data_IF_153527613598
#
_entry.id   IF_153527613598
#
_cell.length_a   1.000
_cell.length_b   1.000
_cell.length_c   1.000
_cell.angle_alpha   90.00
_cell.angle_beta   90.00
_cell.angle_gamma   90.00
#
_symmetry.space_group_name_H-M   'P 1'
#
loop_
_entity.id
_entity.type
_entity.pdbx_description
1 polymer ?
#
# COMPACT_ATOMS: atom_id res chain seq x y z
N UNK A 1 2.52 2.60 -15.22
CA UNK A 1 1.74 2.69 -14.84
C UNK A 1 2.09 1.31 -13.61
N UNK A 2 2.91 0.38 -14.25
CA UNK A 2 3.64 -0.33 -13.45
C UNK A 2 4.30 -0.06 -11.99
N UNK A 3 4.62 1.27 -12.37
CA UNK A 3 5.59 1.89 -11.22
C UNK A 3 4.69 2.42 -9.78
N UNK A 4 3.34 2.99 -9.86
CA UNK A 4 2.77 3.75 -9.05
C UNK A 4 2.56 2.54 -7.84
N UNK A 5 2.27 1.04 -8.32
CA UNK A 5 1.58 0.27 -7.25
C UNK A 5 3.08 -0.39 -6.63
N UNK A 6 4.14 -0.18 -7.07
CA UNK A 6 5.35 -0.82 -6.81
C UNK A 6 6.10 0.22 -5.72
N UNK A 7 5.84 1.26 -5.71
CA UNK A 7 6.37 2.12 -4.32
C UNK A 7 6.34 2.10 -3.07
N UNK A 8 5.44 1.27 -2.80
CA UNK A 8 4.72 0.96 -1.12
C UNK A 8 5.26 0.00 -0.63
N UNK A 9 6.07 -0.49 -1.21
CA UNK A 9 7.00 -2.21 -1.03
C UNK A 9 8.22 -2.64 -1.06
N UNK A 10 9.13 -1.93 -2.17
CA UNK A 10 9.83 -2.20 -2.49
C UNK A 10 11.59 -1.79 -1.20
N UNK A 11 11.00 -0.48 -1.31
CA UNK A 11 12.61 0.23 -0.71
C UNK A 11 11.68 0.59 0.96
N UNK A 12 12.17 0.25 1.76
CA UNK A 12 12.11 0.34 3.36
C UNK A 12 10.57 0.61 3.64
N UNK A 13 9.75 -0.07 3.45
CA UNK A 13 8.57 -0.50 4.68
C UNK A 13 7.52 0.39 4.96
N UNK A 14 7.24 1.52 3.88
CA UNK A 14 6.71 2.45 4.28
C UNK A 14 4.91 1.99 3.71
N UNK A 15 4.87 0.91 4.28
CA UNK A 15 3.05 0.67 3.51
C UNK A 15 2.35 1.55 4.34
N UNK A 16 1.02 0.76 3.84
CA UNK A 16 -0.06 1.59 4.49
C UNK A 16 -0.56 1.84 5.77
N UNK A 17 0.68 0.90 6.17
CA UNK A 17 0.39 0.44 7.94
C UNK A 17 0.93 1.65 8.85
N UNK A 18 1.25 2.53 8.06
CA UNK A 18 1.35 3.94 8.87
C UNK A 18 0.28 5.06 9.01
N UNK A 19 0.47 5.06 10.39
CA UNK A 19 -0.65 6.12 11.62
C UNK A 19 -1.19 7.03 10.85
N UNK A 20 -0.49 7.68 9.80
CA UNK A 20 -1.21 8.61 9.36
C UNK A 20 -2.06 8.53 7.73
N UNK A 21 -1.62 7.21 7.26
CA UNK A 21 -2.56 6.96 6.25
C UNK A 21 -4.35 6.79 6.79
N UNK A 22 -5.13 7.48 5.55
CA UNK A 22 -6.53 6.90 5.16
C UNK A 22 -7.50 5.72 6.29
N UNK A 23 -6.59 4.66 5.75
CA UNK A 23 -6.89 3.12 5.90
C UNK A 23 -6.65 3.15 7.44
N UNK A 24 -5.32 3.57 8.37
CA UNK A 24 -4.56 3.49 9.54
C UNK A 24 -6.10 3.87 10.53
N UNK A 25 -6.48 5.19 9.88
CA UNK A 25 -7.50 6.17 10.34
C UNK A 25 -8.81 5.40 10.47
N UNK A 26 -9.30 4.87 9.29
CA UNK A 26 -10.46 4.23 9.29
C UNK A 26 -10.94 3.09 10.02
N UNK A 27 -9.41 1.59 10.10
CA UNK A 27 -9.70 1.00 10.55
C UNK A 27 -8.78 0.33 12.06
N UNK A 28 -7.93 1.15 12.05
CA UNK A 28 -6.97 1.17 14.04
C UNK A 28 -7.62 2.10 14.82
N UNK A 29 -8.14 3.50 14.05
CA UNK A 29 -8.09 4.60 15.13
C UNK A 29 -9.78 4.55 15.36
N UNK A 30 -10.52 3.70 14.45
CA UNK A 30 -11.81 3.12 14.32
C UNK A 30 -12.31 2.10 15.12
N UNK A 31 -11.51 0.99 15.97
CA UNK A 31 -11.44 -0.27 16.24
C UNK A 31 -12.33 -1.11 15.29
N UNK A 32 -12.03 -1.06 14.06
CA UNK A 32 -12.26 -2.18 13.31
C UNK A 32 -11.07 -3.20 13.25
N UNK A 33 -9.89 -2.49 13.52
CA UNK A 33 -8.78 -3.50 13.47
C UNK A 33 -7.81 -3.51 14.64
N UNK A 34 -7.27 -4.83 14.54
CA UNK A 34 -5.95 -4.56 15.74
C UNK A 34 -4.35 -3.65 14.69
N UNK A 35 -4.16 -4.45 13.87
CA UNK A 35 -3.41 -3.89 13.04
C UNK A 35 -4.51 -4.04 11.18
N UNK A 36 -3.08 -3.53 10.30
CA UNK A 36 -3.44 -3.57 9.23
C UNK A 36 -2.20 -3.41 8.29
N UNK A 37 -2.16 -4.13 7.07
CA UNK A 37 -0.69 -4.32 6.58
C UNK A 37 -1.24 -4.45 4.65
N UNK A 38 -0.52 -3.80 4.32
CA UNK A 38 -0.59 -3.99 2.22
C UNK A 38 0.44 -3.63 1.34
N UNK A 39 0.23 -3.82 0.00
CA UNK A 39 0.95 -3.34 -0.58
C UNK A 39 1.16 -4.47 -2.04
N UNK A 40 2.01 -4.14 -3.03
CA UNK A 40 2.98 -5.24 -3.92
C UNK A 40 3.68 -5.45 -3.76
N UNK A 41 4.30 -6.62 -4.01
CA UNK A 41 5.85 -7.35 -4.15
C UNK A 41 5.99 -6.64 -5.68
N UNK A 42 7.07 -6.09 -6.08
CA UNK A 42 8.12 -5.55 -7.07
C UNK A 42 8.26 -7.02 -7.94
N UNK A 43 7.42 -7.65 -9.04
CA UNK A 43 7.74 -9.21 -9.39
C UNK A 43 8.26 -8.90 -10.90
N UNK A 44 8.71 -9.48 -11.54
CA UNK A 44 8.50 -9.59 -13.58
C UNK A 44 7.61 -9.37 -13.81
N UNK A 45 6.55 -10.19 -14.04
CA UNK A 45 4.98 -9.97 -13.86
C UNK A 45 4.19 -9.36 -12.81
N UNK A 46 2.68 -8.87 -13.61
CA UNK A 46 2.38 -8.24 -12.67
C UNK A 46 1.30 -9.34 -12.01
N UNK A 47 1.56 -9.00 -10.40
CA UNK A 47 1.19 -9.56 -9.39
C UNK A 47 0.33 -8.66 -8.30
N UNK A 48 -0.39 -9.29 -7.49
CA UNK A 48 -1.50 -8.89 -6.46
C UNK A 48 -1.16 -7.36 -5.75
N UNK A 49 -1.83 -6.58 -5.70
CA UNK A 49 -1.83 -5.84 -4.22
C UNK A 49 -2.48 -6.21 -3.33
N UNK A 50 -1.80 -6.41 -2.11
CA UNK A 50 -2.47 -7.08 -1.34
C UNK A 50 -3.11 -6.17 0.19
N UNK A 51 -3.84 -6.22 0.69
CA UNK A 51 -4.05 -6.18 2.12
C UNK A 51 -4.49 -6.97 3.02
N UNK A 52 -4.00 -7.02 4.42
CA UNK A 52 -4.25 -8.12 5.06
C UNK A 52 -4.78 -7.33 6.81
N UNK A 53 -5.90 -7.38 7.15
CA UNK A 53 -6.42 -7.12 8.26
C UNK A 53 -6.56 -8.00 9.45
N UNK A 54 -5.97 -7.51 10.58
CA UNK A 54 -6.22 -8.14 12.18
C UNK A 54 -7.56 -8.06 12.52
N UNK A 55 -8.35 -8.20 12.28
CA UNK A 55 -10.07 -8.13 13.18
C UNK A 55 -10.03 -7.61 14.57
N UNK A 56 -10.38 -5.96 15.25
CA UNK A 56 -10.37 -6.53 16.44
C UNK A 56 -11.23 -7.37 16.91
N UNK A 57 -11.65 -7.98 17.69
CA UNK A 57 -12.03 -9.05 18.74
C UNK A 57 -14.13 -9.05 18.66
N UNK A 58 -13.96 -7.67 18.67
CA UNK A 58 -15.56 -7.42 18.48
C UNK A 58 -15.89 -6.61 17.55
N UNK A 59 -15.70 -6.97 16.45
CA UNK A 59 -15.84 -6.42 14.71
C UNK A 59 -16.28 -7.79 13.85
N UNK A 60 -16.72 -7.53 13.05
CA UNK A 60 -16.82 -8.91 11.82
C UNK A 60 -15.94 -8.20 10.46
N UNK A 61 -15.74 -8.81 9.74
CA UNK A 61 -15.22 -8.91 8.40
C UNK A 61 -16.02 -7.98 7.93
N UNK A 62 -17.26 -7.98 7.60
CA UNK A 62 -18.32 -7.12 6.89
C UNK A 62 -17.65 -5.90 7.58
N UNK A 63 -17.68 -5.15 8.29
CA UNK A 63 -17.91 -4.21 8.95
C UNK A 63 -16.33 -3.21 8.41
N UNK A 64 -15.37 -4.34 8.90
CA UNK A 64 -13.97 -4.02 8.24
C UNK A 64 -13.72 -3.56 6.48
N UNK A 65 -14.32 -4.58 6.28
CA UNK A 65 -14.36 -4.37 4.37
C UNK A 65 -15.19 -3.53 4.36
N UNK A 66 -16.37 -2.92 5.24
CA UNK A 66 -17.38 -2.00 4.50
C UNK A 66 -16.91 -0.47 4.96
N UNK A 67 -15.55 -0.33 5.35
CA UNK A 67 -14.96 1.03 6.64
C UNK A 67 -13.37 1.31 5.72
N UNK A 68 -12.98 0.00 4.73
CA UNK A 68 -11.88 0.26 4.27
C UNK A 68 -12.28 0.66 2.36
N UNK A 69 -13.69 0.10 2.01
CA UNK A 69 -14.23 0.19 0.98
C UNK A 69 -14.92 1.75 0.95
N UNK A 70 -15.16 2.49 1.74
CA UNK A 70 -15.45 3.80 1.98
C UNK A 70 -14.57 4.44 1.53
N UNK A 71 -13.63 4.02 2.28
CA UNK A 71 -11.89 5.15 1.67
C UNK A 71 -11.57 4.89 0.47
N UNK A 72 -11.34 3.54 -0.20
CA UNK A 72 -11.03 3.34 -1.48
C UNK A 72 -12.08 4.07 -2.47
N UNK A 73 -13.33 4.02 -2.19
CA UNK A 73 -14.58 4.93 -2.80
C UNK A 73 -13.97 6.24 -2.78
N UNK A 74 -13.27 6.82 -1.68
CA UNK A 74 -13.44 8.38 -1.69
C UNK A 74 -11.77 9.03 -2.14
N UNK A 75 -11.08 8.04 -2.18
CA UNK A 75 -9.99 7.93 -3.18
C UNK A 75 -10.29 7.97 -4.82
N UNK A 76 -11.20 7.34 -5.18
CA UNK A 76 -11.84 7.23 -6.42
C UNK A 76 -12.75 8.04 -6.89
N UNK A 77 -13.68 8.97 -5.56
CA UNK A 77 -14.31 9.73 -5.87
C UNK A 77 -14.28 11.38 -6.44
N UNK A 78 -13.17 11.65 -5.15
CA UNK A 78 -12.39 12.62 -4.75
C UNK A 78 -10.56 12.89 -5.14
N UNK A 79 -10.79 14.06 -5.56
CA UNK A 79 -8.89 13.85 -5.47
C UNK A 79 -8.21 14.10 -4.49
N UNK A 80 -6.95 13.74 -3.92
CA UNK A 80 -6.50 13.83 -3.12
C UNK A 80 -5.94 15.21 -2.73
N UNK A 81 -5.62 15.67 -1.32
CA UNK A 81 -5.46 16.98 -0.97
C UNK A 81 -3.47 17.18 -1.28
N UNK A 82 -3.17 17.71 -2.08
CA UNK A 82 -1.37 17.75 -2.41
C UNK A 82 -0.86 17.93 -1.38
N UNK A 83 -1.12 18.13 -0.22
CA UNK A 83 -0.43 18.39 0.99
C UNK A 83 -0.43 16.77 1.48
N UNK A 84 -0.91 15.65 1.26
CA UNK A 84 -1.53 14.11 1.99
C UNK A 84 -0.19 13.52 0.67
N UNK A 85 -0.03 13.98 -0.75
CA UNK A 85 0.44 13.23 -1.72
C UNK A 85 2.19 13.50 -1.47
N UNK A 86 1.86 15.30 -1.08
CA UNK A 86 3.43 15.36 -0.80
C UNK A 86 4.14 15.13 0.64
N UNK A 87 3.56 14.54 1.38
CA UNK A 87 3.89 13.60 2.85
C UNK A 87 4.09 12.28 2.39
N UNK A 88 3.28 11.81 1.39
CA UNK A 88 3.35 10.40 1.29
C UNK A 88 4.96 10.24 0.61
N UNK A 89 4.89 11.23 -0.38
CA UNK A 89 6.31 11.45 -1.24
C UNK A 89 7.57 11.60 0.11
N UNK A 90 7.67 12.48 0.60
CA UNK A 90 8.65 12.65 2.06
C UNK A 90 8.64 11.19 2.52
N UNK A 91 7.68 10.81 2.70
CA UNK A 91 8.03 9.37 3.61
C UNK A 91 8.91 8.38 2.51
N UNK A 92 8.10 8.19 1.08
CA UNK A 92 8.90 7.11 0.25
C UNK A 92 10.71 7.56 0.19
N UNK A 93 10.86 8.65 0.21
CA UNK A 93 12.05 9.28 -0.23
C UNK A 93 12.59 8.68 1.11
N UNK A 94 12.24 8.98 2.22
CA UNK A 94 13.08 8.45 3.37
C UNK A 94 12.98 7.20 3.60
N UNK A 95 12.34 6.50 3.52
CA UNK A 95 12.17 4.83 3.02
C UNK A 95 13.46 4.63 2.01
N UNK A 96 13.28 5.20 0.75
CA UNK A 96 14.23 5.31 0.25
C UNK A 96 15.87 4.71 0.55
N UNK A 97 16.29 6.50 1.35
CA UNK A 97 17.42 6.43 1.60
C UNK A 97 17.92 5.82 2.98
N UNK A 98 17.07 5.33 3.80
CA UNK A 98 16.95 4.30 5.04
C UNK A 98 17.28 2.98 4.32
N UNK A 99 16.43 2.44 3.40
CA UNK A 99 16.51 1.30 2.78
C UNK A 99 18.11 0.78 1.86
N UNK A 100 18.88 2.14 1.53
CA UNK A 100 19.79 2.11 1.00
C UNK A 100 21.21 2.45 1.74
N UNK A 101 21.39 2.74 2.93
CA UNK A 101 22.30 3.43 3.64
C UNK A 101 23.11 2.68 3.62
N UNK A 102 23.25 1.40 3.96
CA UNK A 102 24.13 0.57 3.76
C UNK A 102 25.00 -0.11 2.17
N UNK A 103 26.16 -0.63 2.11
CA UNK A 103 26.69 -1.04 0.87
C UNK A 103 25.80 -2.80 0.73
N UNK A 104 25.62 -3.54 1.42
CA UNK A 104 24.40 -4.79 1.23
C UNK A 104 23.55 -4.47 0.65
N UNK A 105 22.77 -3.36 1.64
CA UNK A 105 21.49 -3.15 1.11
C UNK A 105 21.41 -2.49 -0.29
N UNK A 106 22.26 -1.45 -0.84
CA UNK A 106 22.03 -1.03 -2.22
C UNK A 106 22.96 -2.22 -3.19
N UNK A 107 23.77 -3.50 -2.87
CA UNK A 107 23.81 -4.40 -3.67
C UNK A 107 22.78 -5.12 -3.81
N UNK A 108 21.70 -5.14 -2.92
CA UNK A 108 20.80 -6.02 -2.82
C UNK A 108 19.57 -5.26 -3.80
N UNK A 109 19.84 -3.83 -3.74
CA UNK A 109 18.09 -3.34 -4.48
C UNK A 109 18.94 -2.94 -5.75
N UNK A 110 20.09 -3.12 -6.28
CA UNK A 110 20.96 -3.09 -7.55
C UNK A 110 20.76 -4.06 -8.15
N UNK A 111 20.62 -5.11 -8.03
CA UNK A 111 20.79 -6.66 -8.20
C UNK A 111 18.91 -6.84 -8.32
N UNK A 112 18.44 -6.85 -7.43
CA UNK A 112 16.82 -6.71 -7.22
C UNK A 112 16.12 -5.69 -8.55
N UNK A 113 16.33 -4.90 -8.79
CA UNK A 113 15.89 -4.19 -9.51
C UNK A 113 16.05 -4.42 -10.72
N UNK A 114 17.68 -5.16 -11.52
CA UNK A 114 17.55 -5.29 -12.46
C UNK A 114 16.49 -6.82 -12.73
N UNK A 115 16.40 -8.11 -11.65
CA UNK A 115 15.70 -8.49 -12.05
C UNK A 115 14.09 -8.47 -12.87
N UNK A 116 13.55 -7.17 -11.82
CA UNK A 116 12.47 -7.12 -12.68
C UNK A 116 12.43 -5.79 -13.46
N UNK A 117 13.09 -5.03 -13.38
CA UNK A 117 12.94 -3.85 -14.29
C UNK A 117 14.26 -3.38 -15.00
N UNK A 118 15.12 -2.84 -14.09
CA UNK A 118 16.83 -2.21 -15.06
C UNK A 118 17.42 -1.76 -14.09
N UNK A 119 18.47 -1.26 -13.89
CA UNK A 119 19.24 -0.23 -13.31
C UNK A 119 18.91 1.08 -13.29
N UNK A 120 18.69 1.45 -14.76
CA UNK A 120 18.34 2.91 -14.49
C UNK A 120 17.32 3.24 -13.85
N UNK A 121 16.02 2.04 -13.62
CA UNK A 121 14.94 2.54 -12.88
C UNK A 121 15.09 2.37 -11.55
N UNK A 122 16.42 1.96 -11.09
CA UNK A 122 16.23 2.40 -9.70
C UNK A 122 16.70 3.75 -9.65
N UNK A 123 17.77 4.17 -10.27
CA UNK A 123 18.91 5.57 -10.07
C UNK A 123 17.67 6.39 -10.69
N UNK A 124 16.62 6.14 -11.61
CA UNK A 124 15.71 7.00 -11.26
C UNK A 124 14.06 6.89 -10.90
N UNK A 125 14.11 6.12 -9.72
CA UNK A 125 12.93 6.24 -8.93
C UNK A 125 12.91 7.41 -8.27
N UNK A 126 13.62 8.21 -7.28
CA UNK A 126 13.34 9.27 -6.99
C UNK A 126 12.71 10.51 -7.90
N UNK A 127 12.93 10.18 -9.18
CA UNK A 127 12.63 11.33 -10.03
C UNK A 127 11.51 11.14 -10.22
N UNK A 128 11.30 9.62 -10.74
CA UNK A 128 9.82 9.12 -11.27
C UNK A 128 8.69 9.43 -10.20
N UNK A 129 8.90 9.23 -8.54
CA UNK A 129 8.28 9.72 -7.48
C UNK A 129 7.58 11.09 -7.20
N UNK A 130 8.89 12.22 -7.50
CA UNK A 130 8.57 13.25 -8.11
C UNK A 130 7.24 13.86 -8.61
N UNK A 131 7.20 13.09 -9.91
CA UNK A 131 6.57 13.51 -10.71
C UNK A 131 4.87 12.96 -10.62
N UNK A 132 4.71 12.11 -9.35
CA UNK A 132 3.47 11.58 -8.55
C UNK A 132 2.80 12.66 -9.03
N UNK A 133 1.54 12.83 -9.02
CA UNK A 133 0.59 13.58 -8.76
C UNK A 133 -0.89 13.31 -8.09
N UNK A 134 -1.36 14.04 -7.45
CA UNK A 134 -2.88 13.70 -6.66
C UNK A 134 -4.21 13.49 -8.15
N UNK A 135 -4.20 13.52 -9.07
CA UNK A 135 -4.54 12.74 -10.22
C UNK A 135 -4.10 11.52 -10.87
N UNK A 136 -2.80 11.14 -10.60
CA UNK A 136 -2.21 9.65 -10.36
C UNK A 136 -2.90 8.76 -9.84
N UNK A 137 -3.14 9.27 -8.28
CA UNK A 137 -3.44 8.71 -7.14
C UNK A 137 -4.98 8.15 -7.48
N UNK A 138 -5.99 9.44 -7.66
CA UNK A 138 -7.35 8.72 -8.18
C UNK A 138 -7.72 8.06 -9.54
N UNK A 139 -7.00 8.24 -10.56
CA UNK A 139 -6.41 7.64 -11.64
C UNK A 139 -5.89 5.79 -11.50
N UNK A 140 -5.06 5.96 -10.77
CA UNK A 140 -5.14 4.45 -10.66
C UNK A 140 -5.77 3.71 -9.55
N UNK A 141 -6.58 4.29 -8.51
CA UNK A 141 -7.58 3.69 -7.45
C UNK A 141 -8.38 3.39 -8.39
N UNK A 142 -9.11 4.50 -8.91
CA UNK A 142 -10.45 3.69 -10.08
C UNK A 142 -9.95 2.93 -11.18
N UNK A 143 -8.91 2.33 -11.49
CA UNK A 143 -8.37 1.19 -12.23
C UNK A 143 -7.95 0.16 -12.05
N UNK A 144 -7.73 -0.12 -10.78
CA UNK A 144 -7.11 -1.38 -10.23
C UNK A 144 -7.63 -1.46 -8.66
N UNK A 145 -8.45 -0.60 -8.14
CA UNK A 145 -8.94 -1.01 -6.59
C UNK A 145 -10.40 -1.27 -7.02
N UNK A 146 -10.93 -1.90 -7.80
CA UNK A 146 -12.64 -2.32 -8.40
C UNK A 146 -12.73 -3.34 -7.57
N UNK A 147 -13.90 -3.67 -6.92
CA UNK A 147 -14.57 -4.68 -6.64
C UNK A 147 -14.57 -6.04 -7.17
N UNK A 148 -14.86 -5.67 -8.54
CA UNK A 148 -14.90 -6.88 -9.33
C UNK A 148 -13.25 -7.56 -9.43
N UNK A 149 -12.57 -6.85 -9.02
CA UNK A 149 -11.16 -7.62 -8.87
C UNK A 149 -10.17 -8.03 -8.06
N UNK A 150 -11.14 -7.99 -7.08
CA UNK A 150 -11.09 -8.27 -5.39
C UNK A 150 -11.51 -9.88 -5.47
N UNK A 151 -10.51 -10.97 -4.48
CA UNK A 151 -10.66 -12.13 -3.95
C UNK A 151 -10.31 -11.63 -2.21
N UNK A 152 -11.63 -11.86 -1.38
CA UNK A 152 -11.56 -11.61 -0.02
C UNK A 152 -10.79 -13.19 0.45
N UNK A 153 -9.99 -13.50 1.67
CA UNK A 153 -10.27 -14.36 2.46
C UNK A 153 -10.14 -14.31 3.77
N UNK A 154 -10.76 -15.16 4.37
CA UNK A 154 -11.06 -15.27 5.66
C UNK A 154 -10.75 -16.39 5.92
N UNK A 155 -9.99 -16.11 7.50
CA UNK A 155 -9.07 -16.60 8.77
C UNK A 155 -10.02 -16.65 9.89
N UNK A 156 -10.86 -17.84 10.27
CA UNK A 156 -10.99 -17.88 11.41
C UNK A 156 -10.67 -19.38 12.28
N UNK A 157 -10.12 -18.72 13.50
CA UNK A 157 -9.05 -19.61 14.12
C UNK A 157 -10.11 -20.75 14.64
N UNK A 158 -9.64 -21.99 14.76
CA UNK A 158 -10.53 -23.52 15.10
C UNK A 158 -10.73 -23.20 16.82
N UNK A 159 -12.07 -23.10 16.90
CA UNK A 159 -12.02 -23.01 18.22
C UNK A 159 -12.86 -21.42 18.64
N UNK A 160 -12.69 -20.36 17.54
CA UNK A 160 -13.32 -19.02 18.32
C UNK A 160 -15.18 -19.49 17.49
N UNK A 161 -15.83 -19.16 18.60
CA UNK A 161 -16.85 -18.43 17.97
C UNK A 161 -17.15 -17.87 17.20
N UNK A 162 -17.44 -18.11 16.02
CA UNK A 162 -17.97 -17.18 14.68
C UNK A 162 -18.57 -15.95 15.28
N UNK A 163 -18.27 -14.81 15.70
CA UNK A 163 -19.15 -13.67 16.40
C UNK A 163 -20.14 -13.64 14.93
N UNK A 164 -21.25 -14.44 15.05
CA UNK A 164 -22.57 -14.43 14.11
C UNK A 164 -23.21 -12.77 14.43
#
# INVERSE_FOLDING_TARGET
LRHFFHLYHGVGGGGISNKTSRLYRALVDKQFAVSFSGGSNLTLDPFLYTISITLHPKRTAEEALAAMDREILRIQSTTVEGREVARAMKQARANFAYGTENITNQAFWLGYAEMFASYDWFESYLDKLSRVTAADVKRVASTYLQPRARVVGIYVPLGSKAAQ
#
